data_IF_924513143220
#
_entry.id   IF_924513143220
#
_cell.length_a   1.000
_cell.length_b   1.000
_cell.length_c   1.000
_cell.angle_alpha   90.00
_cell.angle_beta   90.00
_cell.angle_gamma   90.00
#
_symmetry.space_group_name_H-M   'P 1'
#
loop_
_entity.id
_entity.type
_entity.pdbx_description
1 polymer ?
#
# COMPACT_ATOMS: atom_id res chain seq x y z
N UNK A 1 11.17 -6.34 -21.16
CA UNK A 1 11.25 -8.32 -20.70
C UNK A 1 10.65 -8.07 -18.84
N UNK A 2 11.80 -7.64 -18.35
CA UNK A 2 11.49 -7.36 -16.43
C UNK A 2 10.36 -6.50 -16.34
N UNK A 3 10.38 -5.00 -16.93
CA UNK A 3 9.41 -4.08 -16.60
C UNK A 3 7.91 -4.99 -16.83
N UNK A 4 7.54 -6.06 -17.31
CA UNK A 4 6.48 -6.58 -17.69
C UNK A 4 5.92 -8.04 -16.54
N UNK A 5 6.85 -8.43 -15.86
CA UNK A 5 7.19 -9.31 -14.91
C UNK A 5 6.86 -8.26 -13.52
N UNK A 6 7.37 -7.13 -13.64
CA UNK A 6 7.36 -6.61 -12.10
C UNK A 6 6.04 -5.58 -12.19
N UNK A 7 5.52 -5.36 -13.32
CA UNK A 7 4.46 -4.99 -13.07
C UNK A 7 2.54 -5.77 -12.73
N UNK A 8 3.13 -7.57 -13.53
CA UNK A 8 2.47 -8.46 -13.04
C UNK A 8 2.65 -8.77 -11.96
N UNK A 9 4.06 -8.78 -10.91
CA UNK A 9 3.88 -9.06 -9.87
C UNK A 9 3.07 -7.64 -8.24
N UNK A 10 3.38 -6.57 -9.13
CA UNK A 10 2.80 -5.57 -8.55
C UNK A 10 1.28 -5.17 -8.60
N UNK A 11 0.89 -6.02 -9.80
CA UNK A 11 -0.80 -6.40 -9.68
C UNK A 11 -1.32 -7.70 -9.03
N UNK A 12 -0.66 -8.37 -9.04
CA UNK A 12 -0.81 -9.96 -8.15
C UNK A 12 -0.84 -9.35 -6.18
N UNK A 13 0.24 -8.96 -5.64
CA UNK A 13 0.45 -7.77 -4.71
C UNK A 13 -1.14 -7.17 -4.24
N UNK A 14 -1.33 -6.30 -5.29
CA UNK A 14 -2.61 -5.24 -5.19
C UNK A 14 -3.82 -6.11 -4.91
N UNK A 15 -4.12 -7.09 -5.72
CA UNK A 15 -5.28 -8.10 -5.57
C UNK A 15 -5.35 -8.54 -4.37
N UNK A 16 -4.05 -9.39 -3.55
CA UNK A 16 -3.92 -9.75 -2.73
C UNK A 16 -4.22 -8.85 -1.95
N UNK A 17 -3.45 -7.71 -1.28
CA UNK A 17 -3.43 -7.06 -0.40
C UNK A 17 -5.40 -6.67 -0.28
N UNK A 18 -5.80 -6.35 -1.12
CA UNK A 18 -7.47 -6.06 -1.48
C UNK A 18 -8.45 -7.09 -1.28
N UNK A 19 -8.34 -8.43 -1.69
CA UNK A 19 -8.20 -9.85 -1.32
C UNK A 19 -8.52 -9.89 0.46
N UNK A 20 -7.15 -9.74 1.02
CA UNK A 20 -7.13 -9.66 2.65
C UNK A 20 -7.72 -9.20 3.35
N UNK A 21 -7.67 -7.43 2.67
CA UNK A 21 -8.71 -6.95 3.22
C UNK A 21 -9.69 -6.71 3.65
N UNK A 22 -10.29 -7.40 2.27
CA UNK A 22 -12.10 -7.53 2.16
C UNK A 22 -12.54 -8.66 3.27
N UNK A 23 -11.21 -9.90 3.19
CA UNK A 23 -11.86 -10.89 3.98
C UNK A 23 -11.61 -10.68 5.64
N UNK A 24 -10.60 -9.83 6.12
CA UNK A 24 -10.56 -9.22 7.50
C UNK A 24 -11.68 -8.11 7.92
N UNK A 25 -12.18 -7.24 6.63
CA UNK A 25 -13.29 -6.28 6.91
C UNK A 25 -14.76 -7.73 7.12
N UNK A 26 -14.65 -8.24 6.09
CA UNK A 26 -16.03 -9.10 6.56
C UNK A 26 -16.57 -10.22 7.05
N UNK A 27 -15.02 -10.76 7.60
CA UNK A 27 -15.00 -12.34 8.30
C UNK A 27 -14.67 -11.87 9.73
N UNK A 28 -14.06 -10.72 10.03
CA UNK A 28 -13.21 -10.20 11.06
C UNK A 28 -11.59 -10.77 10.77
N UNK A 29 -10.74 -10.21 11.49
CA UNK A 29 -9.22 -10.65 11.92
C UNK A 29 -9.26 -12.32 12.41
N UNK A 30 -8.31 -12.73 11.78
CA UNK A 30 -7.68 -13.92 12.51
C UNK A 30 -5.92 -14.43 13.15
N UNK A 31 -5.75 -14.21 13.92
CA UNK A 31 -4.18 -13.76 14.51
C UNK A 31 -3.51 -14.75 14.58
N UNK A 32 -3.86 -16.08 14.32
CA UNK A 32 -3.86 -17.58 14.04
C UNK A 32 -3.18 -17.79 12.49
N UNK A 33 -3.76 -16.60 11.68
CA UNK A 33 -3.89 -17.42 10.27
C UNK A 33 -3.23 -15.93 9.74
N UNK A 34 -1.49 -16.11 9.55
CA UNK A 34 -0.95 -14.68 9.08
C UNK A 34 -1.73 -14.43 7.59
N UNK A 35 -2.72 -14.94 6.56
CA UNK A 35 -3.26 -14.41 5.65
C UNK A 35 -3.93 -13.18 6.16
N UNK A 36 -4.99 -13.36 7.73
CA UNK A 36 -6.23 -12.54 7.60
C UNK A 36 -5.77 -11.84 9.16
N UNK A 37 -4.45 -11.97 9.54
CA UNK A 37 -3.64 -11.00 10.43
C UNK A 37 -3.51 -9.22 9.93
N UNK A 38 -4.33 -8.83 10.51
CA UNK A 38 -4.13 -7.26 10.18
C UNK A 38 -2.75 -6.67 10.04
N UNK A 39 -1.94 -6.84 11.51
CA UNK A 39 -0.56 -6.82 11.20
C UNK A 39 0.45 -7.44 10.13
N UNK A 40 0.31 -8.58 9.86
CA UNK A 40 0.90 -9.09 9.09
C UNK A 40 0.81 -8.36 7.59
N UNK A 41 -0.68 -8.41 6.87
CA UNK A 41 -0.95 -7.75 5.68
C UNK A 41 -0.76 -6.14 5.76
N UNK A 42 -0.54 -5.63 7.05
CA UNK A 42 0.33 -4.27 7.09
C UNK A 42 1.27 -3.90 6.96
N UNK A 43 2.61 -5.37 7.36
CA UNK A 43 3.93 -5.43 7.39
C UNK A 43 4.08 -5.68 5.97
N UNK A 44 3.19 -6.48 5.06
CA UNK A 44 3.79 -7.35 3.78
C UNK A 44 3.42 -5.92 3.01
N UNK A 45 2.40 -5.07 3.31
CA UNK A 45 2.41 -3.85 2.18
C UNK A 45 3.31 -3.11 2.37
N UNK A 46 3.64 -2.40 3.50
CA UNK A 46 5.12 -1.41 3.71
C UNK A 46 6.41 -1.95 3.05
N UNK A 47 6.66 -3.68 3.19
CA UNK A 47 7.53 -3.72 2.48
C UNK A 47 7.47 -4.01 0.85
N UNK A 48 6.32 -3.49 0.49
CA UNK A 48 6.47 -3.29 -0.63
C UNK A 48 6.43 -2.10 -1.40
N UNK A 49 6.28 -1.29 -0.91
CA UNK A 49 6.38 -0.04 -0.81
C UNK A 49 8.26 0.75 -0.97
N UNK A 50 8.35 0.97 -2.32
CA UNK A 50 9.91 1.90 -1.83
C UNK A 50 10.13 2.92 -2.11
N UNK A 51 9.21 3.48 -1.75
CA UNK A 51 9.55 5.25 -1.02
C UNK A 51 8.65 5.48 0.60
N UNK A 52 9.17 6.23 0.84
CA UNK A 52 8.61 6.60 2.45
C UNK A 52 7.28 7.53 1.96
N UNK A 53 6.42 7.59 2.63
CA UNK A 53 5.41 8.28 2.67
C UNK A 53 5.52 10.16 2.31
N UNK A 54 7.15 10.64 2.85
CA UNK A 54 7.54 11.72 2.92
C UNK A 54 7.81 11.57 1.33
N UNK A 55 8.32 10.84 0.80
CA UNK A 55 9.08 10.80 -0.39
C UNK A 55 8.39 11.09 -1.72
N UNK A 56 7.55 10.09 -1.55
CA UNK A 56 6.14 9.48 -2.57
C UNK A 56 5.38 11.43 -2.48
N UNK A 57 5.18 12.04 -1.30
CA UNK A 57 4.36 13.24 -0.94
C UNK A 57 5.38 14.51 -2.08
N UNK A 58 6.59 14.74 -1.57
CA UNK A 58 7.38 15.09 -2.47
C UNK A 58 7.82 15.32 -3.96
N UNK A 59 7.70 13.71 -4.16
CA UNK A 59 7.88 13.69 -5.60
C UNK A 59 6.37 13.69 -6.17
N UNK A 60 5.37 14.13 -5.86
CA UNK A 60 3.38 14.53 -6.60
C UNK A 60 3.40 15.68 -6.41
N UNK A 61 4.35 16.39 -5.84
CA UNK A 61 4.25 18.32 -5.66
C UNK A 61 4.21 18.87 -7.25
N UNK A 62 4.99 17.80 -8.34
CA UNK A 62 5.66 18.37 -9.38
C UNK A 62 5.52 16.61 -10.52
N UNK A 63 4.74 15.97 -10.70
CA UNK A 63 4.83 14.71 -10.72
C UNK A 63 4.60 14.72 -12.39
N UNK A 64 4.45 15.63 -13.08
CA UNK A 64 3.48 16.18 -14.65
C UNK A 64 5.78 16.02 -15.18
N UNK A 65 6.53 17.07 -14.66
CA UNK A 65 7.90 17.22 -14.99
C UNK A 65 8.70 15.44 -14.37
N UNK A 66 8.45 14.54 -14.09
CA UNK A 66 9.05 13.31 -13.40
C UNK A 66 9.38 12.46 -14.95
N UNK A 67 10.75 11.97 -14.67
CA UNK A 67 10.56 10.36 -15.48
C UNK A 67 9.53 9.79 -15.46
N UNK A 68 8.87 9.05 -17.09
CA UNK A 68 7.82 8.28 -16.58
C UNK A 68 8.26 7.16 -15.90
N UNK A 69 9.43 6.58 -15.65
CA UNK A 69 9.21 5.47 -14.58
C UNK A 69 8.95 6.08 -13.32
N UNK A 70 9.31 7.17 -12.66
CA UNK A 70 8.66 7.45 -11.60
C UNK A 70 7.32 7.88 -11.13
N UNK A 71 6.86 8.70 -12.40
CA UNK A 71 5.54 8.33 -12.35
C UNK A 71 4.89 7.60 -12.41
N UNK A 72 4.92 6.07 -13.29
CA UNK A 72 4.71 4.87 -12.93
C UNK A 72 4.58 4.26 -11.60
N UNK A 73 5.90 4.72 -11.13
CA UNK A 73 6.00 3.76 -9.08
C UNK A 73 5.23 4.60 -8.39
N UNK A 74 5.00 6.28 -8.72
CA UNK A 74 4.09 6.89 -7.90
C UNK A 74 2.62 6.39 -8.58
N UNK A 75 2.50 5.90 -9.35
CA UNK A 75 0.99 5.37 -9.48
C UNK A 75 0.83 3.65 -9.22
N UNK A 76 2.08 3.17 -9.40
CA UNK A 76 1.68 1.90 -8.17
C UNK A 76 1.90 1.99 -6.89
N UNK A 77 2.59 2.60 -5.91
CA UNK A 77 2.02 3.27 -4.88
C UNK A 77 0.72 3.46 -4.08
N UNK A 78 0.16 4.83 -5.29
CA UNK A 78 -1.34 4.55 -5.04
C UNK A 78 -2.54 3.73 -5.00
N UNK A 79 -1.97 2.56 -6.10
CA UNK A 79 -2.79 0.74 -6.03
C UNK A 79 -2.23 0.65 -5.09
N UNK A 80 -1.40 -0.18 -4.55
CA UNK A 80 -0.79 -0.94 -3.45
C UNK A 80 -1.30 -0.42 -2.54
N UNK A 81 -1.26 0.85 -1.90
CA UNK A 81 -1.84 1.59 -0.68
C UNK A 81 -3.52 1.87 -0.81
N UNK A 82 -4.22 1.33 -2.00
CA UNK A 82 -5.57 1.51 -1.95
C UNK A 82 -6.90 1.04 -0.87
N UNK A 83 -6.22 -0.06 -0.24
CA UNK A 83 -6.96 -0.84 1.23
C UNK A 83 -6.92 -0.03 2.32
N UNK A 84 -5.39 0.75 2.63
CA UNK A 84 -5.37 1.36 3.78
C UNK A 84 -6.84 1.81 4.66
N UNK A 85 -7.07 2.48 4.17
CA UNK A 85 -8.08 3.08 4.81
C UNK A 85 -9.04 1.78 5.50
N UNK A 86 -9.16 0.78 5.12
CA UNK A 86 -9.74 -0.41 5.76
C UNK A 86 -9.06 -1.06 7.00
N UNK A 87 -8.39 -1.14 7.10
CA UNK A 87 -6.86 -1.65 7.46
C UNK A 87 -6.82 -1.46 9.01
N UNK A 88 -6.59 0.15 8.27
CA UNK A 88 -6.11 0.93 9.82
C UNK A 88 -7.48 1.00 10.64
N UNK A 89 -8.51 0.67 10.75
CA UNK A 89 -9.15 0.27 11.59
C UNK A 89 -9.03 -0.88 12.43
N UNK A 90 -8.72 -1.81 12.02
CA UNK A 90 -8.14 -2.63 12.32
C UNK A 90 -7.04 -3.33 13.32
N UNK A 91 -6.04 -2.65 13.17
CA UNK A 91 -4.58 -2.33 13.52
C UNK A 91 -4.92 -1.75 14.94
N UNK A 92 -4.19 -2.15 15.94
CA UNK A 92 -4.18 -1.66 17.39
C UNK A 92 -2.93 0.13 17.07
N UNK A 93 -3.15 0.97 18.46
CA UNK A 93 -1.94 2.00 18.09
C UNK A 93 -0.19 1.45 17.94
N UNK A 94 0.23 1.49 17.57
CA UNK A 94 1.55 1.60 17.20
C UNK A 94 2.23 2.12 15.79
N UNK A 95 3.24 1.88 16.14
CA UNK A 95 4.24 2.25 14.68
C UNK A 95 3.74 1.99 13.45
N UNK A 96 3.32 0.74 13.06
CA UNK A 96 3.09 -0.17 11.65
C UNK A 96 2.09 1.69 11.32
N UNK A 97 0.78 0.97 12.65
CA UNK A 97 -0.63 1.73 12.27
C UNK A 97 -0.44 3.54 11.81
N UNK A 98 0.46 3.86 12.50
CA UNK A 98 1.07 5.58 12.10
C UNK A 98 1.69 5.59 10.42
N UNK A 99 2.13 4.27 10.25
CA UNK A 99 2.54 4.34 8.77
C UNK A 99 1.67 4.44 8.09
N UNK A 100 1.26 3.70 8.39
CA UNK A 100 0.01 3.18 7.50
C UNK A 100 -1.50 4.84 7.54
N UNK A 101 -0.94 5.26 8.38
CA UNK A 101 -1.94 6.56 8.44
C UNK A 101 -1.18 7.40 7.70
N UNK A 102 -0.07 7.62 7.62
CA UNK A 102 0.53 8.34 7.19
C UNK A 102 0.88 8.35 5.40
N UNK A 103 0.48 7.05 5.19
CA UNK A 103 0.39 6.61 3.51
C UNK A 103 -1.25 7.16 3.39
N UNK A 104 -2.39 7.05 3.80
CA UNK A 104 -4.02 6.95 3.64
C UNK A 104 -3.77 8.60 3.54
N UNK A 105 -3.15 9.47 4.51
CA UNK A 105 -2.86 10.82 3.87
C UNK A 105 -1.83 11.42 2.69
N UNK A 106 -0.80 10.60 2.72
CA UNK A 106 -0.13 10.46 1.31
C UNK A 106 -0.88 10.38 -0.10
N UNK A 107 -1.45 8.98 -0.10
CA UNK A 107 -1.67 8.64 -1.43
C UNK A 107 -3.09 9.25 -2.16
N UNK A 108 -4.00 10.34 -1.78
CA UNK A 108 -4.28 11.17 -2.36
C UNK A 108 -3.78 12.04 -3.16
N UNK A 109 -2.79 12.66 -3.11
CA UNK A 109 -1.42 13.27 -3.61
C UNK A 109 -0.97 12.93 -5.20
N UNK A 110 -0.99 11.17 -4.47
CA UNK A 110 -0.86 10.44 -6.13
C UNK A 110 -0.83 10.85 -7.09
N UNK A 111 -0.31 10.44 -8.36
CA UNK A 111 -0.88 10.73 -9.49
C UNK A 111 -2.00 9.27 -9.62
#
# INVERSE_FOLDING_TARGET
>A
MLDNAERRAARVAQQDFMLRTWVIDRLGPDDTDPDWSPEALASDTLDTLTFTPAQAAGLSEGWRDLPLEQIRELRRHKNLTAHLESLVGHLSPGPVREQLVAWTVTRPLLP
#
